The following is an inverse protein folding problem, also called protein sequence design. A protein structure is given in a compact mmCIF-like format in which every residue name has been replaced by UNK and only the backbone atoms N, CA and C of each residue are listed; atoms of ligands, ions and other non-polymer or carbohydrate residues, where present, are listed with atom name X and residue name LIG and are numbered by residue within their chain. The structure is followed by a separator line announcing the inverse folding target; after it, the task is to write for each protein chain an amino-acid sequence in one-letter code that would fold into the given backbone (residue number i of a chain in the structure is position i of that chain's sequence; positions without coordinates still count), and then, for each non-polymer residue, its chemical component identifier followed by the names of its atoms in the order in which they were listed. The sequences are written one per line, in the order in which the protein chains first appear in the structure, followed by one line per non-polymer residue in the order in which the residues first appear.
data_IF_001246585873
#
_entry.id   IF_001246585873
#
_cell.length_a   1.000
_cell.length_b   1.000
_cell.length_c   1.000
_cell.angle_alpha   90.00
_cell.angle_beta   90.00
_cell.angle_gamma   90.00
#
_symmetry.space_group_name_H-M   'P 1'
#
loop_
_entity.id
_entity.type
_entity.pdbx_description
1 polymer ?
#
# COMPACT_ATOMS: atom_id res chain seq x y z
N UNK A 1 -4.43 -1.82 1.13
CA UNK A 1 -5.24 -1.21 0.14
C UNK A 1 -4.45 -0.86 -1.39
N UNK A 2 -4.37 -1.57 -1.90
CA UNK A 2 -4.07 -1.37 -3.43
C UNK A 2 -5.63 -0.16 -4.20
N UNK A 3 -4.64 0.66 -4.41
CA UNK A 3 -5.62 1.39 -5.96
C UNK A 3 -6.00 0.49 -7.08
N UNK A 4 -6.83 0.70 -6.94
CA UNK A 4 -7.58 -0.20 -8.35
C UNK A 4 -6.72 -0.30 -9.49
N UNK A 5 -5.54 -0.26 -10.20
CA UNK A 5 -5.46 -0.14 -11.68
C UNK A 5 -5.72 -0.81 -12.59
N UNK A 6 -6.87 -1.19 -12.79
CA UNK A 6 -7.60 -2.52 -13.94
C UNK A 6 -6.34 -1.88 -15.31
N UNK A 7 -5.90 -2.71 -15.62
CA UNK A 7 -5.73 -2.06 -16.82
C UNK A 7 -6.44 -2.57 -18.36
N UNK A 8 -6.71 -1.40 -18.90
CA UNK A 8 -7.79 -1.37 -20.38
C UNK A 8 -9.36 -1.57 -19.91
N UNK A 9 -10.22 -0.73 -20.17
CA UNK A 9 -11.58 -1.11 -20.37
C UNK A 9 -12.04 0.48 -21.71
N UNK A 10 -11.37 0.05 -22.48
CA UNK A 10 -10.98 1.55 -23.54
C UNK A 10 -12.38 1.79 -24.08
N UNK A 11 -13.64 0.92 -24.03
CA UNK A 11 -14.75 1.21 -25.19
C UNK A 11 -15.91 1.63 -23.86
N UNK A 12 -15.59 3.02 -23.65
CA UNK A 12 -16.96 3.70 -22.78
C UNK A 12 -17.40 4.60 -23.83
N UNK A 13 -18.75 4.94 -24.18
CA UNK A 13 -19.12 6.24 -25.23
C UNK A 13 -18.98 7.18 -23.63
N UNK A 14 -17.99 8.08 -23.63
CA UNK A 14 -18.17 9.09 -22.71
C UNK A 14 -19.28 9.95 -23.42
N UNK A 15 -20.42 10.38 -22.61
CA UNK A 15 -21.71 11.07 -23.11
C UNK A 15 -21.41 12.33 -21.81
N UNK A 16 -20.33 12.97 -20.95
CA UNK A 16 -20.14 14.25 -20.50
C UNK A 16 -18.88 14.50 -20.35
N UNK A 17 -18.47 15.83 -20.85
CA UNK A 17 -17.14 16.76 -20.67
C UNK A 17 -16.26 16.32 -19.52
N UNK A 18 -16.73 15.92 -18.52
CA UNK A 18 -16.06 15.51 -17.23
C UNK A 18 -15.41 14.24 -17.24
N UNK A 19 -15.96 13.19 -17.85
CA UNK A 19 -15.37 11.92 -18.63
C UNK A 19 -14.66 11.67 -19.71
N UNK A 20 -15.06 12.91 -20.52
CA UNK A 20 -13.71 13.05 -21.48
C UNK A 20 -12.45 13.83 -21.21
N UNK A 21 -12.24 14.85 -19.85
CA UNK A 21 -11.69 15.46 -19.12
C UNK A 21 -10.90 14.15 -18.40
N UNK A 22 -11.63 13.27 -17.85
CA UNK A 22 -10.81 11.96 -16.82
C UNK A 22 -9.76 11.39 -18.01
N UNK A 23 -10.84 11.07 -19.10
CA UNK A 23 -10.09 9.85 -19.91
C UNK A 23 -8.72 10.48 -20.23
N UNK A 24 -8.89 11.71 -20.75
CA UNK A 24 -7.50 12.85 -21.25
C UNK A 24 -6.36 12.54 -19.84
N UNK A 25 -7.15 13.22 -18.85
CA UNK A 25 -5.94 12.65 -17.86
C UNK A 25 -5.61 11.26 -17.63
N UNK A 26 -6.45 10.35 -17.23
CA UNK A 26 -5.99 8.71 -17.11
C UNK A 26 -4.78 8.81 -18.74
N UNK A 27 -5.56 9.09 -19.79
CA UNK A 27 -4.23 8.80 -20.89
C UNK A 27 -3.05 9.36 -20.48
N UNK A 28 -2.94 11.19 -19.94
CA UNK A 28 -1.72 11.37 -19.76
C UNK A 28 -1.08 10.89 -18.64
N UNK A 29 -1.85 10.43 -17.48
CA UNK A 29 -0.99 9.52 -16.61
C UNK A 29 -0.45 8.57 -16.76
N UNK A 30 -1.45 7.48 -18.07
CA UNK A 30 -0.46 6.51 -18.19
C UNK A 30 1.08 6.82 -19.31
N UNK A 31 0.26 7.84 -20.35
CA UNK A 31 1.55 7.39 -21.39
C UNK A 31 2.69 8.74 -20.88
N UNK A 32 2.29 9.74 -20.37
CA UNK A 32 3.44 10.82 -19.69
C UNK A 32 3.23 10.82 -18.17
N UNK A 33 3.75 9.49 -17.84
CA UNK A 33 3.99 9.45 -16.21
C UNK A 33 4.68 10.54 -15.18
N UNK A 34 6.09 10.54 -16.05
CA UNK A 34 7.43 11.34 -15.28
C UNK A 34 6.69 13.12 -15.90
N UNK A 35 6.47 13.44 -17.11
CA UNK A 35 6.27 14.62 -17.16
C UNK A 35 5.50 15.20 -16.36
N UNK A 36 4.20 14.41 -16.24
CA UNK A 36 3.03 14.50 -15.21
C UNK A 36 3.37 15.02 -13.78
N UNK A 37 4.28 14.28 -13.58
CA UNK A 37 4.34 13.79 -12.05
C UNK A 37 5.75 15.84 -11.76
N UNK A 38 6.36 15.78 -12.50
CA UNK A 38 6.75 17.28 -12.66
C UNK A 38 6.56 18.31 -12.81
N UNK A 39 5.22 18.11 -13.37
CA UNK A 39 4.17 19.78 -12.88
C UNK A 39 3.52 19.42 -12.01
N UNK A 40 3.28 18.17 -11.44
CA UNK A 40 2.64 17.89 -10.10
C UNK A 40 3.62 18.64 -9.07
N UNK A 41 4.85 18.70 -9.03
CA UNK A 41 6.01 19.34 -8.32
C UNK A 41 6.02 20.44 -8.02
N UNK A 42 5.89 20.93 -9.21
CA UNK A 42 6.40 22.75 -9.21
C UNK A 42 5.60 23.29 -8.42
N UNK A 43 4.88 22.80 -8.00
CA UNK A 43 3.63 24.05 -6.76
C UNK A 43 3.34 23.06 -5.77
N UNK A 44 4.56 22.13 -5.26
CA UNK A 44 4.29 20.93 -4.05
C UNK A 44 5.28 21.72 -3.08
N UNK A 45 4.80 21.62 -1.93
CA UNK A 45 6.07 21.29 -0.79
C UNK A 45 6.70 19.61 -0.79
N UNK A 46 6.21 18.95 -1.64
CA UNK A 46 6.01 16.94 -1.14
C UNK A 46 7.59 16.61 -0.70
N UNK A 47 8.55 17.27 -1.18
CA UNK A 47 10.06 17.14 -0.74
C UNK A 47 10.40 17.52 1.08
N UNK A 48 10.26 18.57 1.17
CA UNK A 48 10.75 19.53 2.29
C UNK A 48 9.33 18.94 3.49
N UNK A 49 8.30 18.76 3.06
CA UNK A 49 7.00 18.70 3.89
C UNK A 49 6.31 17.35 4.57
N UNK A 50 6.47 16.46 2.94
CA UNK A 50 5.71 15.51 2.98
C UNK A 50 6.70 14.38 2.92
N UNK A 51 7.70 14.24 1.92
CA UNK A 51 8.61 13.12 2.02
C UNK A 51 9.15 12.64 3.25
N UNK A 52 9.98 13.52 4.20
CA UNK A 52 10.58 13.63 4.68
C UNK A 52 10.06 12.59 6.69
N UNK A 53 8.61 12.84 6.34
CA UNK A 53 7.23 12.63 7.50
C UNK A 53 6.75 11.17 7.06
N UNK A 54 6.66 11.15 5.69
CA UNK A 54 6.33 9.63 5.25
C UNK A 54 7.95 8.65 5.64
N UNK A 55 9.24 9.56 4.96
CA UNK A 55 10.25 7.83 5.41
C UNK A 55 10.13 7.76 6.84
N UNK A 56 10.03 8.47 7.88
CA UNK A 56 9.99 8.53 9.06
C UNK A 56 9.12 7.61 9.47
N UNK A 57 7.68 7.66 9.06
CA UNK A 57 6.40 6.62 9.17
C UNK A 57 7.19 5.25 8.78
N UNK A 58 8.03 4.82 7.44
CA UNK A 58 8.37 3.61 7.08
C UNK A 58 8.90 3.76 7.94
N UNK A 59 9.74 4.29 8.55
CA UNK A 59 11.44 3.34 9.27
C UNK A 59 10.65 3.05 10.34
N UNK A 60 9.61 3.91 11.07
CA UNK A 60 8.68 3.52 12.61
C UNK A 60 8.49 2.32 12.09
N UNK A 61 7.16 2.01 10.88
CA UNK A 61 6.54 0.65 10.66
C UNK A 61 7.41 -0.34 10.69
N UNK A 62 8.26 -0.39 10.03
CA UNK A 62 9.92 -1.55 9.73
C UNK A 62 10.40 -1.74 11.33
N UNK A 63 10.47 -0.71 11.76
CA UNK A 63 10.82 -1.33 13.65
C UNK A 63 9.58 -2.36 13.96
N UNK A 64 8.57 -1.26 14.10
CA UNK A 64 7.61 -2.89 14.57
C UNK A 64 7.40 -3.87 13.48
N UNK A 65 7.78 -3.87 12.51
CA UNK A 65 8.10 -5.33 11.90
C UNK A 65 8.66 -6.29 12.59
N UNK A 66 10.31 -5.41 12.59
CA UNK A 66 11.18 -6.55 13.18
C UNK A 66 10.80 -6.81 14.67
N UNK A 67 10.31 -6.07 15.28
CA UNK A 67 9.79 -6.39 16.74
C UNK A 67 8.67 -7.34 16.78
N UNK A 68 8.03 -7.43 15.60
CA UNK A 68 6.42 -8.63 15.80
C UNK A 68 7.58 -9.88 15.34
N UNK A 69 8.77 -9.66 14.17
CA UNK A 69 9.18 -11.35 13.62
C UNK A 69 10.16 -11.73 15.04
N UNK A 70 10.43 -10.87 15.67
CA UNK A 70 11.66 -11.54 16.91
C UNK A 70 10.28 -11.98 17.98
N UNK A 71 9.19 -11.64 18.17
CA UNK A 71 8.39 -12.08 19.06
C UNK A 71 7.63 -13.30 18.52
N UNK A 72 7.51 -13.45 17.29
CA UNK A 72 6.65 -14.55 16.54
C UNK A 72 7.19 -15.94 17.36
N UNK A 73 6.44 -16.41 18.25
CA UNK A 73 6.78 -17.81 19.28
C UNK A 73 6.47 -19.01 17.76
N UNK A 74 5.45 -18.98 16.58
CA UNK A 74 5.58 -19.69 15.76
C UNK A 74 6.99 -19.76 14.50
N UNK A 75 7.75 -19.23 14.37
CA UNK A 75 8.81 -19.43 13.85
C UNK A 75 10.05 -20.27 14.75
N UNK A 76 10.88 -20.83 14.27
CA UNK A 76 11.50 -21.80 14.08
C UNK A 76 13.37 -20.35 14.83
N UNK A 77 14.41 -20.90 14.84
CA UNK A 77 15.52 -19.56 15.39
C UNK A 77 15.98 -19.66 13.52
N UNK A 78 15.65 -20.70 12.21
CA UNK A 78 16.90 -20.21 11.85
C UNK A 78 15.74 -19.52 10.40
N UNK A 79 14.02 -20.27 10.43
CA UNK A 79 13.78 -18.95 10.10
C UNK A 79 13.33 -17.36 10.51
N UNK A 80 13.41 -17.20 11.33
CA UNK A 80 13.02 -16.11 12.11
C UNK A 80 14.45 -15.04 12.01
N UNK A 81 15.67 -15.66 12.05
CA UNK A 81 16.87 -15.17 11.39
C UNK A 81 16.84 -15.19 10.31
N UNK A 82 16.06 -15.31 9.21
CA UNK A 82 16.00 -15.27 7.77
C UNK A 82 15.03 -14.26 7.42
N UNK A 83 13.94 -14.25 7.98
CA UNK A 83 13.07 -13.04 7.93
C UNK A 83 13.35 -11.80 8.08
N UNK A 84 14.08 -11.71 9.40
CA UNK A 84 14.82 -10.95 9.74
C UNK A 84 15.90 -9.61 9.23
N UNK A 85 16.35 -11.15 8.15
CA UNK A 85 17.47 -10.32 7.42
C UNK A 85 16.82 -9.85 6.03
N UNK A 86 15.66 -10.35 6.02
CA UNK A 86 14.72 -9.76 4.47
C UNK A 86 14.10 -8.95 5.01
N UNK A 87 13.22 -8.50 6.39
CA UNK A 87 12.50 -7.38 6.40
C UNK A 87 13.81 -6.05 6.35
N UNK A 88 15.18 -6.66 7.09
CA UNK A 88 16.45 -5.54 6.92
C UNK A 88 16.82 -4.87 5.59
N UNK A 89 17.22 -6.06 4.75
CA UNK A 89 17.08 -6.05 3.60
C UNK A 89 15.98 -5.10 2.55
N UNK A 90 14.70 -5.01 3.04
CA UNK A 90 13.40 -4.73 1.89
C UNK A 90 13.82 -3.18 1.95
N UNK A 91 13.91 -2.81 0.29
CA UNK A 91 13.96 -1.27 0.18
C UNK A 91 12.28 -0.92 0.29
N UNK A 92 12.30 0.74 0.18
CA UNK A 92 11.27 1.07 -0.24
C UNK A 92 12.08 2.74 -1.13
N UNK A 93 10.87 3.06 -1.63
CA UNK A 93 10.38 4.46 -2.34
C UNK A 93 9.70 5.11 -2.22
N UNK A 94 9.37 5.94 -1.96
CA UNK A 94 8.39 7.44 -1.58
C UNK A 94 8.59 8.25 -2.36
N UNK A 95 7.07 8.57 -2.94
CA UNK A 95 6.60 9.80 -3.84
C UNK A 95 6.89 8.79 -5.50
N UNK A 96 7.84 9.92 -5.79
CA UNK A 96 8.87 9.21 -7.36
C UNK A 96 9.88 8.59 -7.37
N UNK A 97 10.05 8.47 -8.86
CA UNK A 97 11.88 7.67 -9.17
C UNK A 97 12.71 8.73 -8.97
N UNK A 98 13.84 7.93 -8.92
CA UNK A 98 15.42 8.74 -8.40
C UNK A 98 15.49 9.86 -9.89
N UNK A 99 15.63 9.08 -10.60
CA UNK A 99 15.19 9.50 -12.62
C UNK A 99 14.42 10.49 -13.15
N UNK A 100 13.61 11.55 -12.06
CA UNK A 100 12.38 12.23 -12.30
C UNK A 100 13.09 13.40 -13.05
N UNK A 101 14.09 13.84 -12.23
CA UNK A 101 14.51 15.55 -12.87
C UNK A 101 15.59 14.98 -14.60
N UNK A 102 15.99 13.47 -14.11
CA UNK A 102 17.06 13.47 -15.70
C UNK A 102 16.82 13.85 -17.04
N UNK A 103 17.30 14.65 -17.67
CA UNK A 103 17.03 15.04 -18.87
C UNK A 103 17.31 14.36 -19.62
N UNK A 104 18.39 13.39 -19.57
CA UNK A 104 18.77 12.35 -20.84
C UNK A 104 17.89 10.97 -20.56
N UNK A 105 17.62 11.00 -19.41
CA UNK A 105 16.39 10.01 -19.43
C UNK A 105 14.97 10.45 -19.91
N UNK A 106 14.38 11.68 -19.73
CA UNK A 106 13.62 12.42 -19.92
C UNK A 106 13.29 12.28 -21.84
N UNK A 107 14.32 12.67 -22.30
CA UNK A 107 15.01 12.80 -23.83
C UNK A 107 14.43 11.55 -24.72
N UNK A 108 14.89 10.45 -23.99
CA UNK A 108 15.24 8.95 -24.50
C UNK A 108 13.65 8.14 -24.39
N UNK A 109 12.77 8.90 -23.19
CA UNK A 109 11.78 8.16 -23.16
C UNK A 109 10.49 8.86 -23.71
N UNK A 110 10.72 10.60 -23.87
CA UNK A 110 9.87 11.35 -24.55
C UNK A 110 9.81 11.79 -25.57
N UNK A 111 11.50 11.53 -26.81
CA UNK A 111 11.50 12.56 -27.79
C UNK A 111 10.39 12.00 -28.93
N UNK A 112 9.13 13.10 -28.86
CA UNK A 112 8.43 12.44 -29.74
C UNK A 112 7.72 13.62 -30.39
N UNK A 113 7.72 13.53 -31.19
CA UNK A 113 7.33 15.28 -31.72
C UNK A 113 5.80 15.59 -31.46
N UNK A 114 5.51 16.65 -31.67
CA UNK A 114 4.17 17.07 -30.64
C UNK A 114 3.16 16.68 -31.84
N UNK A 115 1.74 16.11 -31.28
CA UNK A 115 0.78 16.40 -32.07
C UNK A 115 0.35 16.93 -33.20
N UNK A 116 -0.23 17.54 -34.48
CA UNK A 116 -0.37 18.60 -35.00
C UNK A 116 -2.02 18.42 -34.67
N UNK A 117 -2.73 19.17 -35.38
CA UNK A 117 -3.83 19.27 -35.11
C UNK A 117 -4.54 18.46 -36.35
N UNK A 118 -4.36 18.00 -37.49
CA UNK A 118 -4.72 16.84 -38.48
C UNK A 118 -4.54 15.24 -37.61
N UNK A 119 -3.50 14.50 -36.74
CA UNK A 119 -3.16 13.70 -36.45
C UNK A 119 -4.20 12.99 -35.91
N UNK A 120 -4.60 11.69 -35.95
CA UNK A 120 -5.63 11.06 -35.14
C UNK A 120 -5.12 10.84 -33.62
N UNK A 121 -6.00 11.04 -32.53
CA UNK A 121 -5.59 10.60 -31.23
C UNK A 121 -4.89 9.62 -30.93
N UNK A 122 -5.40 8.10 -31.51
CA UNK A 122 -4.99 7.05 -31.81
C UNK A 122 -3.64 6.75 -32.45
N UNK A 123 -3.38 7.42 -33.51
CA UNK A 123 -1.94 7.41 -34.20
C UNK A 123 -0.81 8.19 -33.59
N UNK A 124 -1.20 9.17 -32.71
CA UNK A 124 -0.07 9.91 -31.90
C UNK A 124 -0.08 8.70 -30.85
N UNK A 125 -0.70 8.40 -29.80
CA UNK A 125 -1.03 7.43 -29.10
C UNK A 125 0.08 5.80 -29.61
N UNK A 126 0.29 5.54 -30.94
CA UNK A 126 0.65 4.66 -30.85
C UNK A 126 2.15 4.98 -31.59
N UNK A 127 2.37 6.10 -31.90
CA UNK A 127 3.76 6.96 -31.70
C UNK A 127 4.32 6.83 -30.39
N UNK A 128 3.59 7.59 -29.41
CA UNK A 128 3.95 7.35 -28.43
C UNK A 128 4.58 5.59 -27.65
N UNK A 129 3.12 5.57 -27.76
CA UNK A 129 3.87 3.67 -27.44
C UNK A 129 5.13 2.89 -27.99
N UNK A 130 5.28 3.76 -28.73
CA UNK A 130 6.75 3.29 -30.01
C UNK A 130 7.59 3.35 -29.20
N UNK A 131 7.58 4.62 -28.96
CA UNK A 131 9.19 5.48 -28.53
C UNK A 131 9.63 5.08 -27.00
N UNK A 132 7.93 4.65 -26.27
CA UNK A 132 8.49 4.31 -24.96
C UNK A 132 9.29 2.93 -24.92
N UNK A 133 8.35 2.05 -25.56
CA UNK A 133 8.73 0.63 -25.59
C UNK A 133 10.15 0.21 -26.19
N UNK A 134 10.55 0.77 -27.53
CA UNK A 134 11.84 1.22 -27.81
C UNK A 134 12.95 1.76 -26.99
N UNK A 135 12.81 3.03 -26.43
CA UNK A 135 13.41 3.22 -25.23
C UNK A 135 13.67 2.01 -23.76
N UNK A 136 12.10 1.72 -23.86
CA UNK A 136 12.61 0.85 -22.59
C UNK A 136 13.41 -0.76 -23.07
N UNK A 137 13.35 -1.28 -23.78
CA UNK A 137 14.14 -2.04 -24.75
C UNK A 137 15.23 -1.85 -24.92
N UNK A 138 16.18 -0.50 -25.41
CA UNK A 138 16.94 -0.11 -25.46
C UNK A 138 17.93 -0.68 -23.92
N UNK A 139 17.29 -0.07 -23.12
CA UNK A 139 17.42 0.04 -21.76
C UNK A 139 17.65 -1.48 -20.75
N UNK A 140 17.30 -2.43 -21.50
CA UNK A 140 16.55 -3.63 -20.62
C UNK A 140 17.62 -4.10 -19.29
N UNK A 141 18.77 -3.81 -19.24
CA UNK A 141 19.79 -3.54 -18.23
C UNK A 141 19.59 -3.03 -17.15
N UNK A 142 18.58 -1.73 -17.16
CA UNK A 142 18.27 -1.11 -16.60
C UNK A 142 16.83 -1.23 -15.73
N UNK A 143 16.21 -2.25 -16.51
CA UNK A 143 14.72 -2.19 -16.36
C UNK A 143 14.69 -2.73 -14.59
N UNK A 144 15.45 -3.66 -14.46
CA UNK A 144 15.15 -3.93 -12.56
C UNK A 144 15.30 -2.86 -11.87
N UNK A 145 16.09 -1.47 -11.73
CA UNK A 145 16.67 -0.21 -11.20
C UNK A 145 14.71 0.66 -11.80
N UNK A 146 14.54 0.45 -12.46
CA UNK A 146 12.87 1.24 -12.96
C UNK A 146 11.76 0.62 -12.83
N UNK A 147 11.65 -0.47 -12.35
CA UNK A 147 10.48 -1.77 -12.60
C UNK A 147 9.23 -0.40 -11.97
N UNK A 148 9.99 -0.21 -10.12
CA UNK A 148 9.02 0.59 -9.65
C UNK A 148 7.91 1.65 -10.26
N UNK A 149 8.05 2.82 -10.61
CA UNK A 149 7.44 4.11 -11.23
C UNK A 149 7.33 3.97 -12.51
N UNK A 150 7.42 2.65 -13.50
CA UNK A 150 6.97 2.19 -15.02
C UNK A 150 5.87 1.91 -14.97
N UNK A 151 5.39 1.22 -14.11
CA UNK A 151 3.74 0.25 -13.83
C UNK A 151 2.73 1.22 -13.92
N UNK A 152 2.51 2.54 -12.95
CA UNK A 152 1.99 3.23 -12.64
C UNK A 152 2.48 4.61 -12.02
N UNK A 153 1.92 6.18 -12.72
CA UNK A 153 2.06 7.23 -12.24
C UNK A 153 2.12 7.67 -10.42
N UNK A 154 3.32 8.28 -11.06
CA UNK A 154 3.27 8.95 -9.26
C UNK A 154 2.18 9.72 -8.44
N UNK A 155 1.55 10.22 -9.25
CA UNK A 155 0.37 10.78 -8.97
C UNK A 155 -0.95 10.34 -8.82
N UNK A 156 -1.09 9.26 -9.40
CA UNK A 156 -1.97 8.15 -8.78
C UNK A 156 -2.07 7.93 -7.63
N UNK A 157 -2.71 7.97 -6.90
CA UNK A 157 -2.67 6.99 -5.66
C UNK A 157 -2.40 5.80 -5.65
N UNK A 158 -1.49 4.86 -5.21
CA UNK A 158 -1.40 3.56 -4.99
C UNK A 158 -0.05 3.15 -4.77
N UNK A 159 0.05 1.79 -3.88
CA UNK A 159 0.77 1.46 -2.96
C UNK A 159 1.50 -0.01 -3.38
N UNK A 160 2.23 -0.39 -3.62
CA UNK A 160 2.74 -2.02 -3.49
C UNK A 160 4.50 -2.48 -3.35
N UNK A 161 4.20 -4.13 -3.31
CA UNK A 161 5.36 -4.56 -3.32
C UNK A 161 5.52 -5.40 -3.83
N UNK A 162 7.34 -5.51 -4.64
CA UNK A 162 7.66 -6.41 -5.57
C UNK A 162 8.90 -7.17 -4.99
N UNK A 163 8.53 -8.52 -5.02
CA UNK A 163 9.51 -9.59 -4.80
C UNK A 163 10.49 -9.83 -5.30
N UNK A 164 10.92 -9.63 -6.14
CA UNK A 164 12.14 -9.77 -7.11
C UNK A 164 12.95 -8.61 -6.78
N UNK A 165 12.76 -7.46 -6.33
CA UNK A 165 13.38 -6.41 -5.78
C UNK A 165 13.67 -6.25 -4.61
N UNK A 166 13.01 -7.23 -3.71
CA UNK A 166 12.02 -6.89 -2.17
C UNK A 166 12.23 -5.90 -1.23
N UNK A 167 11.53 -4.52 -2.47
CA UNK A 167 11.02 -3.48 -2.71
C UNK A 167 9.72 -2.84 -2.60
N UNK A 168 9.22 -1.89 -1.73
CA UNK A 168 8.14 -1.36 -1.82
C UNK A 168 8.04 0.12 -2.26
N UNK A 169 6.84 0.17 -2.94
CA UNK A 169 6.98 1.94 -3.70
C UNK A 169 5.59 2.25 -3.12
N UNK A 170 5.47 3.41 -2.84
CA UNK A 170 4.66 4.31 -2.28
C UNK A 170 4.74 5.88 -3.21
N UNK A 171 3.18 5.77 -4.11
CA UNK A 171 3.29 6.81 -4.15
C UNK A 171 2.52 8.21 -4.17
N UNK A 172 3.06 9.06 -4.42
CA UNK A 172 2.69 10.34 -3.63
C UNK A 172 1.32 10.96 -4.03
N UNK A 173 0.57 10.13 -4.90
CA UNK A 173 -0.97 10.57 -5.00
C UNK A 173 -1.66 9.76 -3.75
N UNK A 174 -1.04 8.74 -2.78
CA UNK A 174 -1.11 8.68 -1.50
C UNK A 174 -1.02 9.60 -0.40
N UNK A 175 -0.27 10.35 -0.53
CA UNK A 175 0.36 11.41 0.55
C UNK A 175 -0.87 12.76 0.65
N UNK A 176 -1.98 12.03 0.22
CA UNK A 176 -2.95 13.53 0.45
C UNK A 176 -3.93 13.07 1.41
N UNK A 177 -4.97 14.07 1.96
CA UNK A 177 -6.43 13.50 2.71
C UNK A 177 -6.88 12.42 1.83
N UNK A 178 -7.96 11.22 2.39
CA UNK A 178 -7.72 11.48 3.87
C UNK A 178 -6.49 10.71 4.48
N UNK A 179 -5.96 10.55 3.69
CA UNK A 179 -4.37 9.18 4.18
C UNK A 179 -3.41 9.88 5.11
N UNK A 180 -3.21 11.00 3.97
CA UNK A 180 -2.16 11.74 4.95
C UNK A 180 -2.12 13.10 4.95
N UNK A 181 -1.65 13.97 5.96
CA UNK A 181 -1.48 15.48 5.81
C UNK A 181 -0.24 15.80 6.90
N UNK A 182 0.92 16.56 5.82
CA UNK A 182 2.11 16.81 7.51
C UNK A 182 1.66 18.06 8.30
N UNK A 183 0.67 18.43 7.92
CA UNK A 183 -0.33 19.16 9.06
C UNK A 183 -1.21 18.16 10.13
N UNK A 184 -1.37 16.98 10.14
CA UNK A 184 -2.16 16.22 10.60
C UNK A 184 -1.11 15.55 11.78
N UNK A 185 -2.16 15.15 13.06
CA UNK A 185 -1.28 14.66 13.86
C UNK A 185 -1.12 13.05 13.89
N UNK A 186 -0.02 12.60 14.39
CA UNK A 186 0.59 10.90 13.93
C UNK A 186 -0.44 10.03 14.57
N UNK A 187 -1.30 10.23 15.08
CA UNK A 187 -2.45 8.87 14.88
C UNK A 187 -3.66 9.18 13.89
N UNK A 188 -3.40 10.20 13.33
CA UNK A 188 -4.51 10.12 11.97
C UNK A 188 -3.43 9.66 10.87
N UNK A 189 -2.28 9.87 10.72
CA UNK A 189 -1.32 9.61 9.54
C UNK A 189 -1.01 8.24 9.68
N UNK A 190 -0.83 7.19 10.63
CA UNK A 190 -0.06 6.15 10.74
C UNK A 190 -1.72 5.18 10.90
N UNK A 191 -2.68 6.08 11.08
CA UNK A 191 -3.85 5.02 10.88
C UNK A 191 -4.47 5.14 9.21
N UNK A 192 -3.83 6.58 8.61
CA UNK A 192 -4.35 6.58 7.02
C UNK A 192 -3.32 5.96 6.49
N UNK A 193 -2.54 6.20 6.09
CA UNK A 193 -1.02 5.79 4.99
C UNK A 193 -0.36 5.11 6.15
N UNK A 194 -0.04 5.03 7.26
CA UNK A 194 0.51 4.03 8.07
C UNK A 194 0.32 2.43 8.13
N UNK A 195 -1.31 2.37 7.90
CA UNK A 195 -1.97 1.12 7.37
C UNK A 195 -1.46 0.32 6.11
N UNK A 196 -1.35 1.10 5.27
CA UNK A 196 -1.01 1.17 3.47
C UNK A 196 0.44 0.70 3.52
N UNK A 197 1.42 1.50 4.29
CA UNK A 197 2.50 0.97 4.26
C UNK A 197 2.68 -0.67 5.03
N UNK A 198 2.28 -1.07 5.92
CA UNK A 198 2.06 -1.71 6.92
C UNK A 198 1.57 -3.16 6.06
N UNK A 199 0.63 -2.70 5.29
CA UNK A 199 -0.19 -3.20 4.24
C UNK A 199 0.99 -4.07 3.46
N UNK A 200 1.83 -3.33 2.58
CA UNK A 200 3.05 -3.65 1.75
C UNK A 200 4.08 -4.26 2.24
N UNK A 201 4.40 -3.95 3.09
CA UNK A 201 5.44 -4.42 3.96
C UNK A 201 4.51 -6.29 4.45
N UNK A 202 3.85 -6.37 4.62
CA UNK A 202 3.03 -7.53 5.17
C UNK A 202 2.99 -8.56 3.44
N UNK A 203 3.14 -7.86 1.98
CA UNK A 203 3.41 -8.57 1.14
C UNK A 203 4.30 -9.05 0.93
N UNK A 204 5.71 -8.23 1.54
CA UNK A 204 7.02 -9.17 1.85
C UNK A 204 7.02 -10.77 2.41
N UNK A 205 6.20 -10.89 2.99
CA UNK A 205 6.26 -12.09 4.01
C UNK A 205 4.94 -13.08 3.12
N UNK A 206 3.71 -12.38 2.54
CA UNK A 206 2.87 -13.30 2.13
C UNK A 206 3.01 -14.51 1.35
N UNK A 207 1.51 -14.99 0.71
CA UNK A 207 1.61 -16.07 0.56
C UNK A 207 2.85 -16.46 -0.49
N UNK A 208 2.86 -15.32 -1.56
CA UNK A 208 3.92 -15.12 -2.73
C UNK A 208 4.97 -14.70 -2.77
N UNK A 209 5.19 -13.82 -1.98
CA UNK A 209 6.62 -13.13 -2.14
C UNK A 209 7.65 -14.45 -0.42
N UNK A 210 6.88 -15.59 0.17
CA UNK A 210 7.67 -16.51 0.84
C UNK A 210 8.77 -16.67 0.65
N UNK A 211 8.39 -17.13 -0.60
CA UNK A 211 8.78 -17.70 -1.68
C UNK A 211 10.11 -17.21 -2.31
N UNK A 212 10.75 -15.99 -1.89
CA UNK A 212 11.66 -14.96 -2.22
C UNK A 212 12.04 -14.52 -0.86
N UNK A 213 14.02 -15.08 -1.35
CA UNK A 213 14.37 -14.64 -0.01
C UNK A 213 14.81 -13.00 0.50
N UNK A 214 15.83 -12.47 0.85
CA UNK A 214 16.21 -11.33 1.62
C UNK A 214 16.53 -10.79 0.40
N UNK A 215 17.31 -11.03 -1.19
CA UNK A 215 17.79 -10.89 -2.26
C UNK A 215 16.65 -10.56 -3.43
N UNK A 216 15.35 -11.18 -3.15
CA UNK A 216 14.31 -11.08 -4.06
C UNK A 216 14.67 -12.72 -4.68
N UNK A 217 15.35 -13.36 -4.71
CA UNK A 217 15.76 -14.79 -5.80
C UNK A 217 14.76 -15.61 -4.94
N UNK A 218 14.16 -16.33 -5.77
CA UNK A 218 12.69 -17.83 -5.45
C UNK A 218 13.55 -18.99 -4.66
N UNK A 219 13.56 -19.16 -3.74
CA UNK A 219 14.07 -20.29 -2.82
C UNK A 219 13.44 -20.69 -1.24
N UNK A 220 13.56 -22.36 -1.26
CA UNK A 220 12.92 -22.29 -0.13
C UNK A 220 13.81 -21.87 1.37
N UNK A 221 13.67 -21.02 2.06
CA UNK A 221 14.15 -20.50 3.05
C UNK A 221 13.67 -20.59 4.59
N UNK A 222 12.18 -21.13 4.31
CA UNK A 222 11.39 -21.47 5.64
C UNK A 222 11.96 -23.34 6.26
N UNK A 223 11.81 -23.05 7.24
CA UNK A 223 11.59 -25.20 7.66
C UNK A 223 10.23 -25.47 7.39
N UNK A 224 9.64 -26.43 7.42
CA UNK A 224 8.71 -27.30 7.45
C UNK A 224 7.84 -27.04 8.18
N UNK A 225 8.24 -26.58 9.55
CA UNK A 225 7.70 -26.35 10.81
C UNK A 225 7.50 -25.30 10.52
N UNK A 226 7.68 -24.26 10.20
CA UNK A 226 7.67 -22.71 10.15
C UNK A 226 6.66 -22.76 8.99
N UNK A 227 6.59 -23.28 7.80
CA UNK A 227 5.73 -23.38 6.77
C UNK A 227 4.12 -23.94 7.34
N UNK A 228 4.44 -25.09 7.98
CA UNK A 228 2.73 -25.98 8.74
C UNK A 228 2.12 -24.58 9.67
N UNK A 229 2.93 -23.95 10.74
CA UNK A 229 2.47 -23.04 11.44
C UNK A 229 1.92 -22.18 10.69
N UNK A 230 2.82 -21.56 9.75
CA UNK A 230 2.34 -20.42 8.97
C UNK A 230 1.20 -20.70 8.20
N UNK A 231 0.41 -21.87 7.93
CA UNK A 231 -0.58 -22.33 7.10
C UNK A 231 -1.49 -22.71 8.24
N UNK A 232 -1.37 -22.55 9.07
CA UNK A 232 -2.16 -22.84 10.58
C UNK A 232 -2.78 -21.38 10.51
N UNK A 233 -1.89 -20.64 10.61
CA UNK A 233 -2.69 -19.16 10.49
C UNK A 233 -3.42 -18.46 9.51
N UNK A 234 -3.01 -18.67 8.65
CA UNK A 234 -3.80 -18.35 6.96
C UNK A 234 -5.57 -19.01 7.44
N UNK A 235 -5.29 -20.19 7.78
CA UNK A 235 -6.79 -20.82 7.54
C UNK A 235 -7.38 -20.27 9.04
N UNK A 236 -6.74 -19.53 9.40
CA UNK A 236 -7.80 -18.63 10.62
C UNK A 236 -8.53 -17.51 9.55
N UNK A 237 -7.30 -16.78 8.71
CA UNK A 237 -8.21 -15.67 7.88
C UNK A 237 -8.84 -16.39 7.01
N UNK A 238 -8.83 -17.34 5.99
CA UNK A 238 -9.74 -18.10 5.26
C UNK A 238 -11.17 -18.46 6.13
N UNK A 239 -11.15 -19.32 7.41
CA UNK A 239 -12.45 -19.40 7.83
C UNK A 239 -13.02 -18.05 8.42
N UNK A 240 -12.35 -17.18 8.89
CA UNK A 240 -13.02 -15.48 9.39
C UNK A 240 -13.70 -15.03 7.66
N UNK A 241 -13.07 -14.98 6.85
CA UNK A 241 -13.41 -14.60 5.78
C UNK A 241 -14.69 -15.14 4.73
N UNK A 242 -14.59 -16.42 4.87
CA UNK A 242 -15.89 -17.57 4.55
C UNK A 242 -16.70 -17.50 5.80
N UNK A 243 -16.70 -17.08 6.78
CA UNK A 243 -17.76 -16.54 7.89
C UNK A 243 -18.73 -15.02 7.45
N UNK A 244 -17.54 -13.82 6.65
CA UNK A 244 -18.63 -13.24 5.55
C UNK A 244 -19.45 -13.34 4.62
N UNK A 245 -19.33 -14.70 3.99
CA UNK A 245 -19.80 -15.22 2.45
C UNK A 245 -18.92 -14.42 1.27
N UNK A 246 -17.28 -14.19 1.79
CA UNK A 246 -16.51 -14.00 0.63
C UNK A 246 -15.44 -15.36 0.86
N UNK A 247 -15.06 -15.59 -0.51
CA UNK A 247 -13.98 -16.76 -0.65
C UNK A 247 -12.42 -16.49 -0.07
N UNK A 248 -12.62 -16.26 1.19
CA UNK A 248 -11.54 -16.65 2.01
C UNK A 248 -9.94 -16.51 1.68
N UNK A 249 -10.09 -17.53 0.67
CA UNK A 249 -8.78 -18.18 0.22
C UNK A 249 -8.49 -17.43 -1.37
N UNK A 250 -9.07 -17.10 -1.89
CA UNK A 250 -9.70 -15.93 -3.18
C UNK A 250 -8.31 -14.79 -2.45
N UNK A 251 -9.25 -14.36 -1.62
CA UNK A 251 -8.86 -13.22 -1.05
C UNK A 251 -7.48 -12.82 0.47
N UNK A 252 -6.78 -14.26 0.87
CA UNK A 252 -6.20 -14.32 1.76
C UNK A 252 -4.91 -13.38 1.54
N UNK A 253 -4.58 -13.23 0.97
CA UNK A 253 -3.05 -12.49 0.51
C UNK A 253 -3.36 -11.24 1.17
N UNK A 254 -4.52 -10.48 0.22
CA UNK A 254 -4.88 -8.98 1.03
C UNK A 254 -5.17 -9.26 2.76
N UNK A 255 -6.24 -9.63 2.73
CA UNK A 255 -6.92 -9.62 4.13
C UNK A 255 -6.17 -10.12 5.14
N UNK A 256 -4.80 -10.98 4.98
CA UNK A 256 -3.73 -10.88 5.93
C UNK A 256 -2.96 -9.49 5.37
N UNK A 257 -2.77 -8.96 4.69
CA UNK A 257 -1.90 -7.99 4.96
C UNK A 257 -3.10 -6.64 5.45
N UNK A 258 -3.99 -6.35 5.23
CA UNK A 258 -4.76 -5.56 5.96
C UNK A 258 -4.78 -5.66 7.21
N UNK A 259 -4.89 -7.32 7.65
CA UNK A 259 -4.88 -7.10 9.28
C UNK A 259 -3.74 -6.83 9.96
N UNK A 260 -2.17 -7.20 9.07
CA UNK A 260 -0.61 -7.46 9.42
C UNK A 260 -0.89 -5.38 9.45
N UNK A 261 -1.14 -4.80 7.97
CA UNK A 261 -1.20 -3.63 8.16
C UNK A 261 -1.55 -2.34 9.33
N UNK A 262 -2.69 -2.64 9.69
CA UNK A 262 -3.37 -2.31 10.35
C UNK A 262 -2.57 -2.36 12.12
N UNK A 263 -2.37 -3.51 12.42
CA UNK A 263 -1.53 -3.90 13.65
C UNK A 263 0.07 -3.25 13.60
N UNK A 264 0.81 -3.23 12.24
CA UNK A 264 2.26 -2.54 12.52
C UNK A 264 1.83 -0.84 12.38
N UNK A 265 0.90 -0.03 11.81
CA UNK A 265 0.87 0.58 12.11
C UNK A 265 0.38 1.22 13.64
N UNK A 266 -0.56 0.47 13.84
CA UNK A 266 -0.69 0.89 15.67
C UNK A 266 0.47 0.63 16.35
N UNK A 267 1.17 -0.35 16.40
CA UNK A 267 2.33 -0.69 17.01
C UNK A 267 3.29 0.66 16.46
N UNK A 268 3.62 0.82 15.71
CA UNK A 268 4.77 1.83 15.55
C UNK A 268 4.13 3.34 15.93
N UNK A 269 3.35 3.45 15.90
CA UNK A 269 2.48 4.90 16.86
C UNK A 269 3.01 4.92 18.38
N UNK A 270 2.35 3.18 18.87
CA UNK A 270 2.25 3.69 20.76
C UNK A 270 3.67 3.69 20.41
N UNK A 271 4.58 3.19 20.02
CA UNK A 271 6.10 2.68 19.77
C UNK A 271 6.70 4.37 19.80
N UNK A 272 6.34 4.72 18.56
CA UNK A 272 6.72 6.54 18.70
C UNK A 272 6.29 7.61 19.26
N UNK A 273 4.93 7.15 20.25
CA UNK A 273 4.48 8.24 21.40
C UNK A 273 4.85 7.69 22.19
N UNK A 274 5.40 6.47 22.40
CA UNK A 274 6.46 6.30 23.66
C UNK A 274 7.74 6.54 24.29
N UNK A 275 8.14 6.86 23.02
CA UNK A 275 9.36 7.44 23.00
C UNK A 275 10.00 8.75 23.44
N UNK A 276 8.40 9.63 23.53
CA UNK A 276 8.22 11.23 23.71
C UNK A 276 7.31 11.24 25.41
N UNK A 277 7.72 10.69 26.30
CA UNK A 277 7.13 10.91 27.55
C UNK A 277 6.84 12.34 28.02
N UNK A 278 5.20 12.59 28.06
CA UNK A 278 4.53 13.67 28.34
C UNK A 278 4.59 14.74 26.91
N UNK A 279 4.83 14.08 25.97
CA UNK A 279 3.94 14.81 25.09
C UNK A 279 3.07 14.12 24.58
N UNK A 280 1.59 14.77 24.51
CA UNK A 280 0.28 14.48 24.12
C UNK A 280 0.14 15.35 22.99
N UNK A 281 -0.37 14.75 21.72
CA UNK A 281 -0.46 14.88 20.65
C UNK A 281 -2.08 16.13 21.03
N UNK A 282 -2.59 16.99 20.59
CA UNK A 282 -3.55 17.13 20.70
C UNK A 282 -5.02 16.72 20.04
N UNK A 283 -6.09 16.73 20.73
CA UNK A 283 -7.23 15.93 20.32
C UNK A 283 -7.26 16.40 19.14
N UNK A 284 -8.29 16.24 18.01
CA UNK A 284 -9.10 17.03 16.92
C UNK A 284 -10.08 17.89 17.45
N UNK A 285 -10.18 18.59 17.04
CA UNK A 285 -11.00 20.18 17.33
C UNK A 285 -12.58 19.21 16.78
N UNK A 286 -13.42 18.92 18.01
CA UNK A 286 -14.74 18.77 17.70
C UNK A 286 -14.85 17.06 18.38
N UNK A 287 -13.79 16.54 18.15
CA UNK A 287 -13.54 15.03 18.93
C UNK A 287 -12.68 14.96 20.32
N UNK A 288 -12.72 16.33 21.29
CA UNK A 288 -12.05 15.89 22.44
C UNK A 288 -12.51 14.84 23.50
N UNK A 289 -13.85 14.13 23.44
CA UNK A 289 -14.15 13.33 23.93
C UNK A 289 -13.94 12.21 23.37
N UNK A 290 -13.23 11.53 22.37
CA UNK A 290 -12.71 10.57 22.05
C UNK A 290 -11.67 10.74 22.59
N UNK A 291 -10.39 9.18 23.14
CA UNK A 291 -9.19 8.97 23.00
C UNK A 291 -8.51 8.83 21.46
N UNK A 292 -7.32 9.24 21.55
CA UNK A 292 -6.09 9.10 20.42
C UNK A 292 -6.18 7.62 20.08
N UNK A 293 -6.33 6.72 20.92
CA UNK A 293 -7.00 5.04 20.05
C UNK A 293 -8.03 5.04 19.25
N UNK A 294 -9.38 5.66 20.24
CA UNK A 294 -10.50 5.86 19.28
C UNK A 294 -10.45 6.56 18.09
N UNK A 295 -9.68 7.37 17.91
CA UNK A 295 -9.86 8.14 16.88
C UNK A 295 -8.61 7.72 15.83
N UNK A 296 -7.96 6.68 16.03
CA UNK A 296 -6.93 5.72 15.22
C UNK A 296 -7.65 5.06 14.65
N UNK A 297 -8.57 4.10 15.29
CA UNK A 297 -9.01 3.08 14.39
C UNK A 297 -10.74 3.73 13.69
N UNK A 298 -11.13 4.93 14.52
CA UNK A 298 -12.04 5.77 13.44
C UNK A 298 -11.33 6.13 12.24
N UNK A 299 -10.61 6.31 12.29
CA UNK A 299 -9.30 7.55 11.10
C UNK A 299 -9.05 5.73 10.11
N UNK A 300 -8.86 5.22 10.53
CA UNK A 300 -8.40 3.40 9.65
C UNK A 300 -9.50 3.11 9.25
N UNK A 301 -11.34 3.70 9.97
CA UNK A 301 -12.19 2.89 9.36
C UNK A 301 -12.68 4.01 8.43
N UNK A 302 -12.55 5.08 9.03
CA UNK A 302 -13.03 5.97 7.63
C UNK A 302 -12.36 6.18 6.23
N UNK A 303 -10.92 6.24 6.16
CA UNK A 303 -10.36 5.20 4.63
C UNK A 303 -10.81 4.59 3.56
N UNK A 304 -11.94 3.61 4.70
CA UNK A 304 -12.38 2.47 4.05
C UNK A 304 -14.08 2.55 3.39
N UNK A 305 -14.32 3.56 3.99
CA UNK A 305 -16.13 4.44 3.40
C UNK A 305 -16.07 4.44 1.67
N UNK A 306 -17.12 3.63 1.58
CA UNK A 306 -17.14 3.70 0.22
C UNK A 306 -18.51 4.13 0.12
N UNK A 307 -19.39 4.61 -1.23
CA UNK A 307 -20.46 5.00 -1.34
C UNK A 307 -21.31 3.97 -2.08
N UNK A 308 -20.56 2.67 -2.60
CA UNK A 308 -21.65 1.42 -3.45
C UNK A 308 -20.59 0.37 -2.92
N UNK A 309 -21.11 -0.89 -1.90
CA UNK A 309 -20.50 -1.87 -1.91
C UNK A 309 -20.28 -2.72 -2.78
N UNK A 310 -21.34 -2.55 -4.23
CA UNK A 310 -21.47 -3.65 -5.17
C UNK A 310 -20.56 -3.22 -6.03
N UNK A 311 -20.18 -2.01 -6.17
CA UNK A 311 -19.03 -1.23 -7.37
C UNK A 311 -17.72 -2.21 -7.08
N UNK A 312 -17.38 -2.83 -8.18
CA UNK A 312 -16.24 -3.73 -7.83
C UNK A 312 -16.60 -5.46 -7.07
N UNK A 313 -17.14 -5.70 -6.95
CA UNK A 313 -17.54 -7.19 -6.86
C UNK A 313 -17.04 -7.61 -7.92
N UNK A 314 -16.24 -7.44 -8.51
CA UNK A 314 -15.47 -8.55 -9.14
C UNK A 314 -14.92 -10.29 -8.84
N UNK A 315 -15.84 -10.79 -9.02
CA UNK A 315 -16.01 -12.15 -8.78
C UNK A 315 -14.32 -13.22 -8.87
N UNK A 316 -13.49 -12.61 -9.73
CA UNK A 316 -12.53 -13.13 -9.85
C UNK A 316 -11.25 -11.76 -8.74
N UNK A 317 -11.68 -11.00 -8.11
CA UNK A 317 -11.10 -10.00 -7.53
C UNK A 317 -9.87 -10.69 -6.56
N UNK A 318 -9.02 -10.08 -5.97
CA UNK A 318 -8.30 -10.81 -4.93
C UNK A 318 -8.94 -10.41 -3.74
N UNK A 319 -9.32 -9.04 -3.79
CA UNK A 319 -9.83 -7.78 -3.12
C UNK A 319 -10.80 -8.01 -1.86
N UNK A 320 -11.55 -8.13 -0.93
CA UNK A 320 -12.75 -8.02 0.04
C UNK A 320 -13.30 -6.65 -0.22
N UNK A 321 -14.59 -6.63 -0.31
CA UNK A 321 -15.10 -5.64 -0.44
C UNK A 321 -14.56 -4.40 0.63
N UNK A 322 -14.78 -3.58 0.63
CA UNK A 322 -14.30 -2.31 1.41
C UNK A 322 -14.14 -2.36 3.03
N UNK A 323 -15.73 -2.41 3.10
CA UNK A 323 -16.56 -2.65 4.56
C UNK A 323 -15.96 -3.61 5.11
N UNK A 324 -15.15 -5.37 4.78
CA UNK A 324 -15.19 -6.15 4.81
C UNK A 324 -13.60 -6.05 5.41
N UNK A 325 -12.52 -5.26 4.47
CA UNK A 325 -11.47 -5.58 4.42
C UNK A 325 -10.87 -4.15 5.80
N UNK A 326 -11.50 -3.35 6.27
CA UNK A 326 -11.51 -2.75 7.56
C UNK A 326 -12.17 -3.67 8.80
N UNK A 327 -13.23 -4.45 8.46
CA UNK A 327 -13.93 -4.90 9.39
C UNK A 327 -12.95 -6.32 10.53
N UNK A 328 -12.79 -6.57 9.27
CA UNK A 328 -11.66 -8.20 9.84
C UNK A 328 -10.67 -7.92 10.74
N UNK A 329 -9.76 -7.49 9.96
CA UNK A 329 -8.60 -6.34 11.01
C UNK A 329 -9.27 -5.87 12.13
N UNK A 330 -10.45 -5.24 12.49
CA UNK A 330 -10.57 -4.39 14.04
C UNK A 330 -11.34 -5.71 14.37
N UNK A 331 -12.10 -6.46 13.80
CA UNK A 331 -11.89 -7.69 14.56
C UNK A 331 -11.02 -8.14 15.84
N UNK A 332 -9.65 -8.48 14.94
CA UNK A 332 -8.32 -9.22 15.32
C UNK A 332 -7.66 -8.59 16.51
N UNK A 333 -7.44 -7.13 16.31
CA UNK A 333 -7.03 -5.95 17.82
C UNK A 333 -7.70 -6.02 18.77
N UNK A 334 -6.82 -6.43 19.69
CA UNK A 334 -7.57 -6.57 20.70
C UNK A 334 -8.04 -5.13 21.53
N UNK A 335 -6.58 -4.04 20.77
CA UNK A 335 -6.70 -2.62 21.47
C UNK A 335 -7.80 -2.39 20.71
N UNK A 336 -8.64 -2.30 20.16
CA UNK A 336 -9.48 -1.62 19.41
C UNK A 336 -11.09 -1.72 20.59
N UNK A 337 -10.86 -3.41 20.56
CA UNK A 337 -12.20 -3.60 21.93
C UNK A 337 -12.00 -3.34 23.62
N UNK A 338 -10.57 -2.63 23.62
CA UNK A 338 -10.09 -1.95 24.87
C UNK A 338 -10.56 -0.40 24.84
N UNK A 339 -10.06 -0.10 23.69
CA UNK A 339 -10.41 1.27 23.43
C UNK A 339 -11.74 1.87 23.44
N UNK A 340 -12.60 0.97 22.55
CA UNK A 340 -13.86 0.95 22.88
C UNK A 340 -14.88 -0.24 23.66
N UNK A 341 -14.07 -0.54 24.68
CA UNK A 341 -14.90 -1.22 25.73
C UNK A 341 -15.97 -2.34 25.16
N UNK A 342 -15.03 -2.70 24.22
CA UNK A 342 -16.39 -3.63 23.69
C UNK A 342 -16.41 -5.27 24.72
N UNK A 343 -17.94 -5.51 24.61
CA UNK A 343 -18.27 -6.14 25.50
C UNK A 343 -17.65 -7.74 25.05
N UNK A 344 -17.25 -8.66 25.86
CA UNK A 344 -17.07 -10.40 25.68
C UNK A 344 -17.81 -10.76 24.68
N UNK A 345 -17.27 -11.02 23.45
CA UNK A 345 -17.95 -12.07 22.51
C UNK A 345 -18.92 -11.04 21.94
N UNK A 346 -18.60 -9.87 21.71
CA UNK A 346 -19.42 -9.21 20.72
C UNK A 346 -18.87 -9.16 19.66
N UNK A 347 -19.29 -8.83 18.42
CA UNK A 347 -19.15 -8.62 17.08
C UNK A 347 -17.89 -8.01 17.01
N UNK A 348 -17.53 -6.94 17.71
CA UNK A 348 -16.13 -6.34 17.70
C UNK A 348 -15.09 -6.92 18.56
N UNK A 349 -15.24 -7.56 19.44
CA UNK A 349 -14.27 -8.67 20.35
C UNK A 349 -15.09 -9.81 20.26
N UNK A 350 -14.54 -10.30 19.08
CA UNK A 350 -14.89 -11.91 19.01
C UNK A 350 -13.64 -13.16 19.86
N UNK A 351 -14.51 -14.27 20.35
CA UNK A 351 -13.12 -14.73 20.97
C UNK A 351 -11.94 -15.56 20.41
N UNK A 352 -11.94 -15.81 18.99
CA UNK A 352 -11.41 -16.38 18.21
C UNK A 352 -10.60 -14.77 17.49
N UNK A 353 -9.47 -14.50 17.59
CA UNK A 353 -8.89 -13.62 16.82
C UNK A 353 -7.63 -14.07 16.07
N UNK A 354 -8.03 -14.08 14.49
CA UNK A 354 -6.68 -14.09 13.57
C UNK A 354 -5.24 -12.93 13.92
N UNK A 355 -4.28 -13.61 13.83
CA UNK A 355 -3.07 -12.82 14.03
C UNK A 355 -1.82 -13.93 13.24
N UNK A 356 -0.80 -12.69 12.56
CA UNK A 356 0.37 -13.49 11.60
C UNK A 356 1.38 -13.50 13.00
N UNK A 357 1.93 -12.36 13.21
CA UNK A 357 2.60 -12.20 13.78
C UNK A 357 2.33 -12.46 15.91
#
# INVERSE_FOLDING_TARGET
MAFRSEPFGWLIEMQTDSEHDLFCFFGAADYFKMPLTQMFLQNSSFDVEVRPRVDEMVANIKEALHDSIRKATWLDEATRRNALRKAEALEYSVGYPENLFNDTFHREQYNITPSNSSEHFYAFLARVFRQQTTARLAQYELVVARMGFDVASPVIPNAYYSSNLNKMFLHMGSMQLPYFSPNLPDYVNYAGLGTTVGHELMHAFGIKARSYDHDGIKRNWWSNDSVTKYDSKMECFVKQYDGYGIDGRQTLEENMADNVGLMLAYNAYKKKHSKHPGYVESALPGLEKLTLDQIFFITAASTSCALDPSTGLNPNSPYTPEKLRIFGPLQNMKELSVAFNCSKDSNMNPKNRCSVW
#
